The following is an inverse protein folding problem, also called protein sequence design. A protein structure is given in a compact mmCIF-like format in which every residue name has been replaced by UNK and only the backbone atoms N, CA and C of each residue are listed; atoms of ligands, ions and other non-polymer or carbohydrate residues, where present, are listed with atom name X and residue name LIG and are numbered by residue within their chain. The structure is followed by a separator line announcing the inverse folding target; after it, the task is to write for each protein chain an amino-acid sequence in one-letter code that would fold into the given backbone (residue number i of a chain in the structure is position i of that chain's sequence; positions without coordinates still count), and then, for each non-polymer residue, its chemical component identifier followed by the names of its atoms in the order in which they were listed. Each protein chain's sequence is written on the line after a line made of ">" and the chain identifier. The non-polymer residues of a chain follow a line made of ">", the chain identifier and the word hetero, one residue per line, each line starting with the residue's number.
data_IF_644812656238
#
_entry.id   IF_644812656238
#
_cell.length_a   1.000
_cell.length_b   1.000
_cell.length_c   1.000
_cell.angle_alpha   90.00
_cell.angle_beta   90.00
_cell.angle_gamma   90.00
#
_symmetry.space_group_name_H-M   'P 1'
#
loop_
_entity.id
_entity.type
_entity.pdbx_description
1 polymer ?
#
# COMPACT_ATOMS: atom_id res chain seq x y z
N UNK A 1 -1.31 -49.53 84.37
CA UNK A 1 -1.48 -47.88 83.51
C UNK A 1 -0.66 -47.34 82.62
N UNK A 2 0.21 -48.14 81.32
CA UNK A 2 1.76 -47.39 80.86
C UNK A 2 1.53 -47.66 79.45
N UNK A 3 0.69 -48.60 79.03
CA UNK A 3 0.51 -48.88 77.36
C UNK A 3 -0.55 -47.77 76.85
N UNK A 4 -1.39 -46.84 77.13
CA UNK A 4 -1.95 -46.76 76.54
C UNK A 4 -1.47 -44.99 76.31
N UNK A 5 -1.20 -44.52 77.33
CA UNK A 5 -0.49 -43.16 77.53
C UNK A 5 1.02 -42.69 75.90
N UNK A 6 1.31 -44.00 76.12
CA UNK A 6 2.21 -44.30 74.60
C UNK A 6 1.81 -44.49 73.06
N UNK A 7 0.24 -44.72 72.86
CA UNK A 7 -0.44 -44.91 71.93
C UNK A 7 -1.42 -43.47 71.43
N UNK A 8 -1.27 -43.18 72.66
CA UNK A 8 -2.57 -41.54 72.63
C UNK A 8 -0.59 -40.81 71.73
N UNK A 9 0.62 -40.85 72.59
CA UNK A 9 1.47 -39.67 72.58
C UNK A 9 1.72 -40.16 71.09
N UNK A 10 1.82 -41.19 70.25
CA UNK A 10 2.47 -41.81 69.23
C UNK A 10 1.27 -41.01 67.93
N UNK A 11 -0.48 -41.03 68.57
CA UNK A 11 -0.87 -40.69 67.18
C UNK A 11 -1.11 -39.23 67.48
N UNK A 12 -0.82 -38.83 68.43
CA UNK A 12 -1.40 -36.89 68.67
C UNK A 12 0.27 -36.60 67.64
N UNK A 13 1.39 -37.16 67.94
CA UNK A 13 2.49 -37.28 66.82
C UNK A 13 2.15 -36.93 65.30
N UNK A 14 1.40 -38.34 64.91
CA UNK A 14 1.27 -38.81 63.41
C UNK A 14 0.30 -37.06 63.03
N UNK A 15 -0.79 -37.43 63.74
CA UNK A 15 -1.85 -35.70 63.52
C UNK A 15 -1.32 -34.52 63.65
N UNK A 16 0.36 -34.33 64.31
CA UNK A 16 1.25 -33.08 64.12
C UNK A 16 1.79 -33.17 62.84
N UNK A 17 2.10 -34.14 62.81
CA UNK A 17 3.11 -34.17 61.03
C UNK A 17 2.27 -34.35 60.04
N UNK A 18 1.39 -34.65 60.04
CA UNK A 18 -0.13 -34.11 59.01
C UNK A 18 -0.16 -33.15 58.31
N UNK A 19 -0.13 -31.67 59.76
CA UNK A 19 0.19 -30.45 59.65
C UNK A 19 1.51 -29.88 58.97
N UNK A 20 2.47 -30.65 58.94
CA UNK A 20 3.49 -30.45 58.67
C UNK A 20 3.66 -30.73 56.54
N UNK A 21 2.96 -31.54 56.45
CA UNK A 21 2.97 -31.94 55.32
C UNK A 21 1.96 -31.39 54.31
N UNK A 22 1.95 -29.88 54.26
CA UNK A 22 1.90 -28.76 53.65
C UNK A 22 2.58 -29.47 52.07
N UNK A 23 1.92 -30.09 51.10
CA UNK A 23 2.41 -29.63 49.62
C UNK A 23 2.93 -28.30 50.02
N UNK A 24 4.39 -27.95 50.12
CA UNK A 24 5.32 -27.11 49.46
C UNK A 24 5.11 -27.12 47.52
N UNK A 25 3.97 -26.56 47.78
CA UNK A 25 3.75 -26.15 45.78
C UNK A 25 5.88 -25.07 46.25
N UNK A 26 6.28 -26.10 45.36
CA UNK A 26 6.96 -25.05 44.43
C UNK A 26 6.10 -23.97 44.26
N UNK A 27 6.02 -22.66 44.44
CA UNK A 27 5.67 -22.07 43.28
C UNK A 27 6.55 -22.30 42.19
N UNK A 28 5.66 -22.99 40.94
CA UNK A 28 5.52 -23.62 40.12
C UNK A 28 6.28 -22.42 39.20
N UNK A 29 8.27 -21.67 38.86
CA UNK A 29 8.21 -21.07 38.39
C UNK A 29 7.33 -21.15 36.94
N UNK A 30 7.03 -19.96 36.39
CA UNK A 30 5.68 -19.92 35.52
C UNK A 30 6.50 -20.87 34.60
N UNK A 31 5.70 -21.95 33.84
CA UNK A 31 6.46 -23.41 33.32
C UNK A 31 6.85 -22.49 31.94
N UNK A 32 7.32 -22.30 31.48
CA UNK A 32 8.24 -21.95 30.32
C UNK A 32 7.46 -22.84 29.51
N UNK A 33 6.20 -22.45 29.03
CA UNK A 33 5.78 -23.61 28.18
C UNK A 33 6.50 -23.11 26.63
N UNK A 34 7.70 -24.37 26.33
CA UNK A 34 8.41 -24.24 25.39
C UNK A 34 7.31 -24.20 24.04
N UNK A 35 6.96 -23.19 23.54
CA UNK A 35 5.79 -23.39 22.07
C UNK A 35 6.52 -23.66 21.51
N UNK A 36 6.76 -25.37 21.26
CA UNK A 36 7.40 -26.37 20.38
C UNK A 36 6.89 -25.83 19.11
N UNK A 37 7.20 -25.72 18.30
CA UNK A 37 7.06 -25.72 16.87
C UNK A 37 6.51 -24.19 16.46
N UNK A 38 6.34 -23.04 16.98
CA UNK A 38 6.40 -22.04 16.94
C UNK A 38 7.89 -21.27 16.07
N UNK A 39 7.83 -21.37 14.86
CA UNK A 39 9.26 -21.07 14.62
C UNK A 39 8.87 -19.35 13.34
N UNK A 40 9.74 -18.58 13.35
CA UNK A 40 9.89 -17.68 12.47
C UNK A 40 11.24 -17.19 11.70
N UNK A 41 11.65 -17.11 10.10
CA UNK A 41 12.54 -17.17 9.81
C UNK A 41 13.33 -19.05 9.72
N UNK A 42 13.05 -19.38 10.30
CA UNK A 42 13.38 -21.36 10.70
C UNK A 42 14.25 -20.77 12.27
N UNK A 43 13.89 -20.22 13.14
CA UNK A 43 14.38 -19.50 14.29
C UNK A 43 13.49 -19.91 15.34
N UNK A 44 14.06 -20.49 16.60
CA UNK A 44 12.31 -20.02 17.40
C UNK A 44 12.22 -18.61 17.82
N UNK A 45 10.64 -18.99 17.87
CA UNK A 45 9.97 -17.59 18.33
C UNK A 45 10.41 -16.67 19.01
N UNK A 46 11.10 -17.09 20.27
CA UNK A 46 12.28 -16.60 21.27
C UNK A 46 13.19 -15.64 21.13
N UNK A 47 13.48 -16.23 19.75
CA UNK A 47 14.91 -16.16 19.33
C UNK A 47 15.19 -15.24 17.99
N UNK A 48 14.15 -15.24 17.54
CA UNK A 48 13.55 -14.74 15.95
C UNK A 48 13.99 -13.28 15.68
N UNK A 49 14.53 -12.69 14.93
CA UNK A 49 14.25 -10.83 14.89
C UNK A 49 13.77 -10.95 13.85
N UNK A 50 12.52 -9.84 13.60
CA UNK A 50 11.73 -8.80 13.11
C UNK A 50 12.09 -7.79 12.40
N UNK A 51 12.38 -7.50 10.89
CA UNK A 51 12.65 -6.33 10.35
C UNK A 51 11.16 -5.76 9.65
N UNK A 52 11.03 -4.16 9.56
CA UNK A 52 10.25 -3.47 9.22
C UNK A 52 9.95 -3.51 7.70
N UNK A 53 9.20 -3.63 6.94
CA UNK A 53 9.16 -3.45 5.49
C UNK A 53 9.59 -4.83 5.19
N UNK A 54 9.90 -6.23 5.56
CA UNK A 54 10.22 -7.14 5.30
C UNK A 54 9.70 -8.36 5.26
N UNK A 55 9.70 -9.29 4.15
CA UNK A 55 8.52 -10.54 4.33
C UNK A 55 9.66 -11.48 5.34
N UNK A 56 8.97 -12.35 6.75
CA UNK A 56 9.12 -12.93 7.66
C UNK A 56 8.43 -14.22 7.47
N UNK A 57 8.98 -15.44 7.15
CA UNK A 57 7.94 -16.80 7.12
C UNK A 57 7.89 -17.31 8.38
N UNK A 58 6.73 -17.75 8.58
CA UNK A 58 6.42 -18.36 10.11
C UNK A 58 6.12 -19.76 9.61
N UNK A 59 6.39 -20.20 11.05
CA UNK A 59 5.70 -22.00 11.11
C UNK A 59 5.06 -22.15 12.17
N UNK A 60 3.79 -22.83 12.40
CA UNK A 60 2.80 -23.13 13.62
C UNK A 60 2.69 -24.70 13.39
N UNK A 61 3.05 -25.36 14.19
CA UNK A 61 2.61 -27.17 14.10
C UNK A 61 1.56 -27.04 15.55
N UNK A 62 0.65 -27.84 15.03
CA UNK A 62 0.02 -28.44 16.01
C UNK A 62 -2.02 -28.35 15.78
N UNK A 63 -2.72 -28.83 15.33
CA UNK A 63 -4.21 -28.94 14.94
C UNK A 63 -4.61 -28.03 16.28
N UNK A 64 -5.73 -26.91 15.95
CA UNK A 64 -6.45 -26.09 17.04
C UNK A 64 -5.62 -25.08 17.75
N UNK A 65 -4.43 -25.08 17.54
CA UNK A 65 -3.39 -23.83 17.74
C UNK A 65 -4.03 -22.81 16.97
N UNK A 66 -3.62 -21.50 17.21
CA UNK A 66 -3.98 -20.55 16.25
C UNK A 66 -2.77 -19.01 16.94
N UNK A 67 -2.94 -18.62 15.69
CA UNK A 67 -2.07 -16.94 15.59
C UNK A 67 -2.86 -16.64 15.38
N UNK A 68 -2.51 -15.05 16.22
CA UNK A 68 -3.22 -13.32 16.17
C UNK A 68 -1.48 -12.70 15.86
N UNK A 69 -1.88 -11.59 15.18
CA UNK A 69 -0.94 -10.63 14.91
C UNK A 69 -1.45 -9.03 14.92
N UNK A 70 -0.89 -8.34 15.07
CA UNK A 70 -1.52 -6.97 15.50
C UNK A 70 -1.38 -6.15 14.11
N UNK A 71 -2.49 -5.49 14.08
CA UNK A 71 -2.96 -4.76 12.67
C UNK A 71 -1.68 -3.69 11.83
N UNK A 72 -0.50 -3.65 12.79
CA UNK A 72 1.23 -3.05 11.86
C UNK A 72 1.70 -4.10 11.28
N UNK A 73 1.26 -5.67 11.69
CA UNK A 73 1.92 -7.01 10.98
C UNK A 73 0.90 -7.20 9.98
N UNK A 74 1.06 -7.32 8.86
CA UNK A 74 0.49 -8.07 8.09
C UNK A 74 0.75 -9.70 7.85
N UNK A 75 -0.39 -10.47 7.92
CA UNK A 75 -0.30 -11.84 7.78
C UNK A 75 -0.77 -12.39 6.52
N UNK A 76 -0.11 -13.66 5.66
CA UNK A 76 -0.46 -13.82 4.77
C UNK A 76 -0.73 -15.88 4.81
N UNK A 77 -1.42 -15.95 4.47
CA UNK A 77 -0.93 -17.67 4.02
C UNK A 77 -1.44 -17.72 2.91
N UNK A 78 -0.70 -19.08 1.96
CA UNK A 78 -0.42 -19.27 0.95
C UNK A 78 -0.53 -17.74 -0.12
N UNK A 79 0.19 -16.82 -0.02
CA UNK A 79 0.65 -15.46 -0.14
C UNK A 79 -0.75 -14.74 -0.19
N UNK A 80 -1.82 -15.12 0.38
CA UNK A 80 -3.59 -14.70 0.43
C UNK A 80 -3.03 -13.80 1.85
N UNK A 81 -3.40 -12.43 1.65
CA UNK A 81 -3.57 -11.77 3.05
C UNK A 81 -4.69 -12.03 4.03
N UNK A 82 -4.08 -12.26 5.36
CA UNK A 82 -5.39 -12.22 6.22
C UNK A 82 -5.49 -10.91 7.08
N UNK A 83 -6.82 -10.17 6.62
CA UNK A 83 -7.28 -8.81 7.26
C UNK A 83 -7.26 -8.50 8.76
N UNK A 84 -7.82 -9.64 9.23
CA UNK A 84 -7.79 -9.38 10.78
C UNK A 84 -6.26 -10.24 11.14
N UNK A 85 -5.68 -10.89 10.33
CA UNK A 85 -4.62 -11.31 11.27
C UNK A 85 -4.60 -12.43 11.71
N UNK A 86 -5.49 -13.35 11.69
CA UNK A 86 -5.94 -14.20 12.92
C UNK A 86 -6.14 -15.38 11.97
N UNK A 87 -5.69 -16.17 12.31
CA UNK A 87 -5.50 -17.94 11.59
C UNK A 87 -5.22 -18.75 12.78
N UNK A 88 -6.04 -19.92 11.88
CA UNK A 88 -6.06 -21.57 13.03
C UNK A 88 -5.60 -22.66 12.32
N UNK A 89 -4.77 -23.25 13.14
CA UNK A 89 -4.17 -24.32 12.09
C UNK A 89 -5.58 -25.51 12.36
N UNK A 90 -5.79 -25.39 11.41
CA UNK A 90 -6.61 -26.71 10.78
C UNK A 90 -6.26 -28.06 10.43
N UNK A 91 -5.03 -28.54 10.26
CA UNK A 91 -4.27 -29.55 9.91
C UNK A 91 -3.27 -29.52 11.33
N UNK A 92 -1.83 -30.43 10.59
CA UNK A 92 -0.85 -30.79 11.70
C UNK A 92 -0.22 -29.43 11.95
N UNK A 93 -0.22 -28.74 10.51
CA UNK A 93 0.93 -27.31 11.05
C UNK A 93 0.17 -26.16 9.88
N UNK A 94 0.12 -24.81 9.91
CA UNK A 94 0.41 -24.15 9.23
C UNK A 94 1.49 -23.51 8.64
N UNK A 95 1.98 -23.00 7.77
CA UNK A 95 3.02 -22.03 6.92
C UNK A 95 2.58 -20.34 6.52
N UNK A 96 2.83 -19.54 6.74
CA UNK A 96 2.31 -18.36 6.31
C UNK A 96 4.00 -17.35 6.17
N UNK A 97 3.55 -15.93 5.65
CA UNK A 97 4.79 -14.85 5.86
C UNK A 97 3.70 -14.02 6.87
N UNK A 98 4.68 -12.88 7.64
CA UNK A 98 4.70 -11.51 8.18
C UNK A 98 5.10 -10.54 7.66
N UNK A 99 4.38 -9.47 7.78
CA UNK A 99 4.77 -8.28 6.50
C UNK A 99 5.00 -7.24 7.79
N UNK A 100 5.23 -6.86 9.11
CA UNK A 100 5.87 -5.64 9.85
C UNK A 100 5.92 -4.71 8.84
N UNK A 101 5.35 -3.59 9.17
CA UNK A 101 4.90 -2.21 8.14
C UNK A 101 6.09 -1.60 8.37
N UNK A 102 7.17 -0.50 7.65
CA UNK A 102 8.12 -0.17 8.08
C UNK A 102 8.51 0.73 9.29
N UNK A 103 6.77 1.47 9.95
CA UNK A 103 7.03 1.82 10.79
C UNK A 103 6.01 0.89 12.45
N UNK A 104 6.38 0.03 12.47
CA UNK A 104 6.24 -0.78 13.05
C UNK A 104 7.33 -0.52 13.74
N UNK A 105 7.28 -0.59 15.23
CA UNK A 105 8.61 -0.19 16.65
C UNK A 105 7.95 -1.57 17.34
N UNK A 106 7.41 -1.58 17.58
CA UNK A 106 6.64 -2.75 18.81
C UNK A 106 5.60 -3.99 18.55
N UNK A 107 6.22 -5.18 18.50
CA UNK A 107 5.22 -6.28 17.88
C UNK A 107 4.46 -6.96 18.75
N UNK A 108 3.64 -7.50 19.04
CA UNK A 108 3.43 -8.74 19.69
C UNK A 108 2.62 -9.96 19.33
N UNK A 109 2.96 -11.09 18.85
CA UNK A 109 2.54 -12.09 18.32
C UNK A 109 2.14 -12.98 19.33
N UNK A 110 0.59 -13.27 19.53
CA UNK A 110 0.01 -14.35 20.25
C UNK A 110 -0.18 -15.40 19.83
N UNK A 111 0.46 -16.74 20.19
CA UNK A 111 -0.57 -17.85 19.84
C UNK A 111 -1.08 -18.32 20.90
N UNK A 112 -2.73 -19.45 20.55
CA UNK A 112 -3.15 -19.67 21.37
C UNK A 112 -3.16 -21.12 21.33
N UNK A 113 -2.85 -21.87 22.69
CA UNK A 113 -2.77 -23.16 22.47
C UNK A 113 -4.43 -23.90 22.41
N UNK A 114 -4.74 -25.30 21.61
CA UNK A 114 -5.72 -25.68 21.33
C UNK A 114 -6.67 -26.14 22.78
N UNK A 115 -6.07 -25.77 23.61
CA UNK A 115 -6.78 -25.80 25.22
C UNK A 115 -7.30 -24.41 25.54
N UNK A 116 -6.80 -23.63 24.91
CA UNK A 116 -7.31 -22.01 25.32
C UNK A 116 -6.59 -21.24 25.71
N UNK A 117 -5.17 -21.44 26.22
CA UNK A 117 -4.20 -20.56 27.25
C UNK A 117 -3.08 -20.28 25.73
N UNK A 118 -2.74 -18.87 25.83
CA UNK A 118 -2.48 -17.97 25.50
C UNK A 118 -0.93 -18.04 25.72
N UNK A 119 0.38 -17.66 24.80
CA UNK A 119 1.84 -17.13 24.72
C UNK A 119 1.42 -15.77 24.20
N UNK A 120 2.33 -14.51 24.08
CA UNK A 120 2.83 -13.77 23.65
C UNK A 120 4.14 -13.66 23.41
N UNK A 121 4.55 -13.06 22.55
CA UNK A 121 6.30 -13.04 21.75
C UNK A 121 5.89 -11.20 21.29
N UNK A 122 7.16 -10.74 22.12
CA UNK A 122 7.28 -9.46 22.25
C UNK A 122 8.39 -8.87 21.16
N UNK A 123 8.48 -8.26 20.53
CA UNK A 123 9.47 -7.79 19.08
C UNK A 123 9.33 -6.35 19.44
N UNK A 124 11.10 -6.12 19.52
CA UNK A 124 11.25 -4.60 18.93
C UNK A 124 11.34 -4.66 17.51
N UNK A 125 11.35 -4.48 16.62
CA UNK A 125 10.91 -4.13 15.20
C UNK A 125 12.39 -3.32 14.58
N UNK A 126 13.36 -4.28 14.15
CA UNK A 126 14.52 -3.86 13.28
C UNK A 126 14.76 -2.97 11.81
N UNK A 127 15.85 -2.47 11.92
CA UNK A 127 15.28 -1.69 10.35
C UNK A 127 15.74 -2.53 9.39
N UNK A 128 15.35 -2.75 8.14
CA UNK A 128 14.74 -3.90 6.87
C UNK A 128 14.93 -3.34 6.01
N UNK A 129 15.29 -4.47 4.86
CA UNK A 129 15.07 -3.84 3.09
C UNK A 129 14.02 -3.73 3.16
N UNK A 130 13.05 -2.43 2.89
CA UNK A 130 11.39 -2.54 2.55
C UNK A 130 11.50 -2.98 1.23
N UNK A 131 10.05 -4.04 0.96
CA UNK A 131 10.15 -4.70 -0.01
C UNK A 131 9.36 -3.14 -1.11
N UNK A 132 9.15 -1.86 -0.66
CA UNK A 132 8.55 -1.14 -1.23
C UNK A 132 9.24 0.02 -0.79
N UNK A 133 10.38 0.32 -1.18
CA UNK A 133 11.07 1.67 -0.31
C UNK A 133 11.14 3.07 -0.99
N UNK A 134 11.22 3.80 -0.61
CA UNK A 134 11.25 5.25 -0.85
C UNK A 134 12.82 5.48 -1.82
N UNK A 135 14.24 5.19 -1.70
CA UNK A 135 14.98 4.23 -1.65
C UNK A 135 15.09 4.30 -3.40
N UNK A 136 14.41 2.81 -2.77
CA UNK A 136 14.43 1.93 -4.77
C UNK A 136 13.71 3.47 -5.76
N UNK A 137 12.40 3.52 -5.45
CA UNK A 137 11.67 5.08 -5.92
C UNK A 137 12.64 5.54 -6.32
N UNK A 138 13.56 6.26 -5.45
CA UNK A 138 14.59 7.11 -5.90
C UNK A 138 15.12 7.04 -7.31
N UNK A 139 15.81 6.29 -6.89
CA UNK A 139 16.80 5.85 -7.58
C UNK A 139 16.03 5.28 -9.21
N UNK A 140 14.96 4.76 -9.46
CA UNK A 140 14.44 4.64 -10.36
C UNK A 140 14.24 5.52 -10.99
N UNK A 141 13.87 7.07 -10.12
CA UNK A 141 12.98 8.10 -10.65
C UNK A 141 14.48 8.99 -11.63
N UNK A 142 15.74 8.86 -10.56
CA UNK A 142 16.94 9.39 -11.46
C UNK A 142 17.37 8.92 -12.43
N UNK A 143 16.79 7.33 -12.44
CA UNK A 143 17.52 6.77 -13.96
C UNK A 143 16.30 7.07 -14.95
N UNK A 144 15.27 7.41 -14.69
CA UNK A 144 14.29 7.91 -15.52
C UNK A 144 14.44 8.82 -16.27
N UNK A 145 14.73 10.00 -15.57
CA UNK A 145 15.12 11.54 -15.67
C UNK A 145 16.19 11.87 -15.81
N UNK A 146 16.77 11.22 -15.50
CA UNK A 146 19.14 11.26 -16.49
C UNK A 146 18.75 11.19 -17.20
N UNK A 147 19.52 12.34 -18.15
CA UNK A 147 20.19 12.46 -19.68
C UNK A 147 21.74 12.14 -19.62
N UNK A 148 22.63 11.34 -20.22
CA UNK A 148 23.50 11.12 -20.19
C UNK A 148 24.19 10.25 -21.00
N UNK A 149 25.15 9.88 -21.46
CA UNK A 149 25.75 8.91 -22.88
C UNK A 149 25.57 7.75 -22.54
N UNK A 150 25.54 7.52 -21.51
CA UNK A 150 26.07 5.76 -20.71
C UNK A 150 24.05 5.43 -20.71
N UNK A 151 23.39 4.81 -21.90
CA UNK A 151 22.38 4.66 -21.26
C UNK A 151 22.37 3.19 -20.44
N UNK A 152 23.15 2.70 -19.59
CA UNK A 152 23.10 1.49 -18.83
C UNK A 152 23.12 2.47 -16.96
N UNK A 153 23.98 3.60 -17.20
CA UNK A 153 23.69 4.62 -16.05
C UNK A 153 22.49 5.21 -15.76
N UNK A 154 21.83 5.63 -17.30
CA UNK A 154 20.72 6.62 -17.07
C UNK A 154 19.97 6.21 -18.01
N UNK A 155 18.08 6.38 -18.12
CA UNK A 155 17.40 6.05 -18.90
C UNK A 155 17.01 7.16 -19.87
N UNK A 156 16.82 8.58 -19.42
CA UNK A 156 16.67 9.32 -20.27
C UNK A 156 15.29 9.65 -20.80
N UNK A 157 13.94 9.00 -20.09
CA UNK A 157 12.66 8.71 -20.79
C UNK A 157 11.90 9.86 -20.11
N UNK A 158 12.55 10.71 -20.89
CA UNK A 158 11.90 12.02 -20.70
C UNK A 158 10.75 12.68 -21.72
N UNK A 159 10.18 14.34 -22.14
CA UNK A 159 9.62 14.42 -23.36
C UNK A 159 8.36 13.38 -23.84
N UNK A 160 7.84 13.11 -22.33
CA UNK A 160 6.85 11.55 -23.18
C UNK A 160 5.47 12.51 -23.14
N UNK A 161 5.05 13.68 -23.56
CA UNK A 161 4.22 14.05 -24.26
C UNK A 161 3.31 13.40 -24.90
N UNK A 162 2.36 13.07 -24.88
CA UNK A 162 0.83 12.38 -25.90
C UNK A 162 0.09 13.45 -27.12
N UNK A 163 -0.42 12.47 -27.78
CA UNK A 163 -1.15 13.24 -28.55
C UNK A 163 -0.91 13.56 -29.99
N UNK A 164 0.23 13.68 -30.48
CA UNK A 164 1.06 13.50 -31.63
C UNK A 164 1.86 12.18 -31.77
N UNK A 165 2.22 11.73 -32.96
CA UNK A 165 3.27 10.59 -32.55
C UNK A 165 4.58 10.97 -32.28
N UNK A 166 5.24 10.89 -30.84
CA UNK A 166 6.23 11.07 -30.32
C UNK A 166 7.27 9.74 -29.97
N UNK A 167 8.48 9.83 -30.69
CA UNK A 167 9.13 8.47 -30.42
C UNK A 167 10.28 8.62 -29.02
N UNK A 168 9.95 9.69 -28.51
CA UNK A 168 10.47 9.85 -27.02
C UNK A 168 9.33 8.89 -26.16
N UNK A 169 8.22 9.33 -26.34
CA UNK A 169 7.07 8.37 -25.52
C UNK A 169 7.52 6.94 -25.74
N UNK A 170 7.02 6.56 -27.16
CA UNK A 170 7.24 5.01 -27.62
C UNK A 170 8.29 4.40 -27.24
N UNK A 171 9.28 4.93 -27.31
CA UNK A 171 10.79 4.81 -26.40
C UNK A 171 10.69 4.41 -24.71
N UNK A 172 9.81 5.70 -23.86
CA UNK A 172 9.46 5.56 -22.73
C UNK A 172 8.55 4.62 -22.56
N UNK A 173 7.51 4.00 -23.66
CA UNK A 173 5.95 3.44 -23.38
C UNK A 173 6.96 1.73 -23.41
N UNK A 174 7.87 1.48 -24.50
CA UNK A 174 9.08 0.15 -24.87
C UNK A 174 9.59 -0.14 -23.47
N UNK A 175 10.10 0.56 -22.61
CA UNK A 175 11.20 0.96 -21.31
C UNK A 175 9.55 0.08 -20.35
N UNK A 176 8.80 0.85 -19.92
CA UNK A 176 7.97 0.42 -18.91
C UNK A 176 7.62 -1.21 -19.79
N UNK A 177 7.05 -1.23 -20.74
CA UNK A 177 6.12 -2.22 -21.07
C UNK A 177 7.02 -3.55 -20.79
N UNK A 178 8.97 -3.79 -21.36
CA UNK A 178 9.53 -4.22 -20.39
C UNK A 178 10.31 -4.67 -19.15
N UNK A 179 9.68 -3.69 -17.98
CA UNK A 179 9.80 -4.04 -17.05
C UNK A 179 8.90 -4.64 -16.78
N UNK A 180 7.25 -4.50 -17.06
CA UNK A 180 6.37 -5.59 -16.16
C UNK A 180 6.78 -6.83 -17.07
N UNK A 181 7.04 -7.00 -18.56
CA UNK A 181 7.58 -8.34 -18.96
C UNK A 181 8.27 -9.45 -18.24
N UNK A 182 9.53 -8.48 -18.20
CA UNK A 182 10.51 -8.55 -17.27
C UNK A 182 10.53 -9.16 -15.73
N UNK A 183 9.31 -8.55 -14.97
CA UNK A 183 8.65 -9.09 -13.49
C UNK A 183 8.20 -10.42 -14.18
N UNK A 184 7.38 -11.00 -15.62
CA UNK A 184 6.66 -12.27 -15.78
C UNK A 184 5.12 -12.00 -16.16
N UNK A 185 4.57 -10.56 -16.25
CA UNK A 185 3.33 -9.97 -15.87
C UNK A 185 3.21 -10.44 -17.67
N UNK A 186 1.72 -10.33 -17.67
CA UNK A 186 1.03 -10.57 -19.27
C UNK A 186 0.94 -8.81 -19.34
N UNK A 187 1.71 -8.37 -20.72
CA UNK A 187 1.68 -6.90 -20.69
C UNK A 187 1.54 -6.74 -22.31
N UNK A 188 0.78 -5.79 -22.32
CA UNK A 188 0.29 -5.25 -23.38
C UNK A 188 0.34 -3.78 -23.40
N UNK A 189 1.07 -3.27 -24.78
CA UNK A 189 0.42 -1.95 -25.46
C UNK A 189 -0.60 -1.54 -26.37
N UNK A 190 -1.63 -1.13 -25.61
CA UNK A 190 -2.77 -0.35 -25.81
C UNK A 190 -2.79 0.79 -26.85
N UNK A 191 -3.12 0.70 -28.28
CA UNK A 191 -2.78 1.89 -28.61
C UNK A 191 -4.35 2.19 -29.14
N UNK A 192 -4.66 3.43 -29.33
CA UNK A 192 -6.08 3.83 -29.95
C UNK A 192 -5.72 5.00 -30.68
N UNK A 193 -5.96 5.33 -31.95
CA UNK A 193 -6.48 6.71 -32.88
C UNK A 193 -7.87 6.38 -33.38
N UNK A 194 -8.39 7.74 -32.47
CA UNK A 194 -9.11 8.73 -32.78
C UNK A 194 -8.88 9.47 -33.77
N UNK A 195 -9.21 8.86 -35.11
CA UNK A 195 -9.28 9.28 -36.77
C UNK A 195 -10.08 10.71 -36.96
N UNK A 196 -10.64 11.15 -35.77
CA UNK A 196 -11.41 12.42 -36.48
C UNK A 196 -10.93 13.29 -35.26
N UNK A 197 -10.43 13.38 -34.54
CA UNK A 197 -9.45 14.21 -33.54
C UNK A 197 -8.42 15.16 -34.45
N UNK A 198 -8.61 16.20 -34.56
CA UNK A 198 -7.18 16.94 -35.50
C UNK A 198 -6.33 17.41 -34.90
N UNK A 199 -5.93 17.13 -33.85
CA UNK A 199 -4.85 18.12 -32.92
C UNK A 199 -4.33 17.26 -31.91
N UNK A 200 -4.81 15.82 -31.86
CA UNK A 200 -4.43 14.44 -30.95
C UNK A 200 -4.88 13.20 -30.95
N UNK A 201 -4.59 12.75 -31.71
CA UNK A 201 -5.40 11.32 -32.41
C UNK A 201 -4.98 10.09 -31.99
N UNK A 202 -3.97 9.67 -30.95
CA UNK A 202 -3.22 9.03 -30.47
C UNK A 202 -3.25 8.69 -28.87
N UNK A 203 -3.66 7.77 -28.21
CA UNK A 203 -2.62 7.56 -27.27
C UNK A 203 -2.46 5.63 -27.69
N UNK A 204 -0.90 5.36 -26.30
CA UNK A 204 -0.95 3.97 -25.64
C UNK A 204 -0.25 4.08 -24.86
N UNK A 205 -1.14 2.90 -24.10
CA UNK A 205 -1.12 2.64 -22.64
C UNK A 205 -0.63 1.20 -22.51
N UNK A 206 0.72 1.19 -21.44
CA UNK A 206 1.15 -0.21 -21.16
C UNK A 206 0.05 -0.90 -19.73
N UNK A 207 -0.52 -2.01 -20.15
CA UNK A 207 -1.65 -2.47 -19.16
C UNK A 207 -0.57 -3.96 -18.71
N UNK A 208 -0.49 -4.57 -17.77
CA UNK A 208 0.26 -5.64 -16.88
C UNK A 208 -0.78 -6.08 -16.26
N UNK A 209 -0.81 -7.80 -16.90
CA UNK A 209 -1.82 -8.56 -15.96
C UNK A 209 -1.47 -8.96 -15.03
N UNK A 210 -2.01 -8.87 -13.91
CA UNK A 210 -2.17 -10.19 -12.96
C UNK A 210 -3.13 -11.13 -12.35
N UNK A 211 -3.32 -12.39 -12.68
CA UNK A 211 -4.81 -13.37 -12.63
C UNK A 211 -5.01 -13.40 -11.01
N UNK A 212 -6.15 -13.58 -10.73
CA UNK A 212 -7.06 -14.05 -9.47
C UNK A 212 -7.09 -14.73 -9.82
N UNK A 213 -7.22 -15.29 -8.29
CA UNK A 213 -8.27 -16.91 -7.94
C UNK A 213 -9.59 -16.92 -8.21
N UNK A 214 -10.44 -15.95 -7.91
CA UNK A 214 -11.37 -15.21 -8.61
C UNK A 214 -11.89 -14.82 -9.89
N UNK A 215 -12.45 -15.32 -10.94
CA UNK A 215 -12.44 -15.27 -12.12
C UNK A 215 -13.95 -14.43 -12.47
N UNK A 216 -14.78 -14.03 -11.69
CA UNK A 216 -16.00 -13.22 -11.32
C UNK A 216 -15.52 -11.48 -11.26
N UNK A 217 -14.65 -11.43 -11.30
CA UNK A 217 -13.91 -9.83 -11.07
C UNK A 217 -12.43 -9.29 -11.68
N UNK A 218 -12.53 -8.04 -11.53
CA UNK A 218 -11.71 -7.14 -12.02
C UNK A 218 -11.75 -6.40 -11.45
N UNK A 219 -10.26 -5.72 -11.10
CA UNK A 219 -9.71 -4.05 -10.22
C UNK A 219 -8.15 -3.66 -10.71
N UNK A 220 -8.16 -2.52 -10.26
CA UNK A 220 -6.47 -2.18 -11.10
C UNK A 220 -5.73 -0.87 -9.84
N UNK A 221 -4.94 -1.15 -10.40
CA UNK A 221 -3.92 0.41 -9.99
C UNK A 221 -3.16 1.08 -11.07
N UNK A 222 -3.17 2.42 -11.05
CA UNK A 222 -2.82 3.07 -12.52
C UNK A 222 -2.01 4.25 -12.15
N UNK A 223 -1.30 4.60 -12.82
CA UNK A 223 -0.75 6.10 -13.37
C UNK A 223 -0.82 6.68 -14.25
N UNK A 224 -0.72 7.65 -14.96
CA UNK A 224 0.08 8.47 -16.15
C UNK A 224 0.84 8.57 -16.47
N UNK A 225 1.80 8.09 -17.49
CA UNK A 225 2.65 8.00 -18.25
C UNK A 225 3.07 8.75 -19.25
N UNK A 226 2.12 9.93 -19.47
CA UNK A 226 2.41 10.94 -20.74
C UNK A 226 2.76 12.22 -19.44
N UNK A 227 2.96 13.15 -19.88
CA UNK A 227 3.93 14.51 -19.30
C UNK A 227 2.47 15.42 -19.62
N UNK A 228 2.76 16.77 -19.15
CA UNK A 228 1.93 18.10 -20.03
C UNK A 228 2.56 18.09 -21.33
N UNK A 229 1.82 18.33 -22.26
CA UNK A 229 2.57 18.72 -23.49
C UNK A 229 3.42 20.62 -23.52
N UNK A 230 3.98 20.23 -24.66
CA UNK A 230 4.99 21.68 -24.86
C UNK A 230 3.46 23.09 -25.15
N UNK A 231 4.00 23.91 -24.70
CA UNK A 231 2.83 25.08 -24.16
C UNK A 231 1.70 25.08 -23.93
N UNK A 232 1.12 23.79 -22.81
CA UNK A 232 0.13 23.28 -22.46
C UNK A 232 0.16 24.10 -21.45
N UNK A 233 -1.56 24.48 -20.63
CA UNK A 233 -1.49 25.57 -19.44
C UNK A 233 -0.77 24.71 -18.45
N UNK A 234 -0.87 25.02 -16.87
CA UNK A 234 -0.84 26.33 -16.62
C UNK A 234 0.69 26.91 -16.98
N UNK A 235 1.73 25.76 -16.93
CA UNK A 235 2.88 25.70 -16.81
C UNK A 235 3.79 26.66 -18.23
N UNK A 236 2.91 25.46 -19.21
CA UNK A 236 3.99 26.09 -20.30
C UNK A 236 4.41 24.28 -21.24
N UNK A 237 3.75 23.07 -20.09
CA UNK A 237 4.06 21.79 -20.68
C UNK A 237 5.25 21.44 -19.56
N UNK A 238 5.86 20.63 -19.71
CA UNK A 238 7.05 19.70 -19.25
C UNK A 238 7.94 19.37 -19.35
N UNK A 239 9.18 18.28 -18.99
CA UNK A 239 10.06 17.66 -19.67
C UNK A 239 10.33 16.59 -19.56
N UNK A 240 10.42 16.94 -17.98
CA UNK A 240 10.66 15.60 -17.04
C UNK A 240 9.32 14.86 -16.72
N UNK A 241 8.12 16.13 -16.43
CA UNK A 241 7.35 15.50 -15.61
C UNK A 241 8.02 15.05 -14.52
N UNK A 242 8.49 15.03 -13.67
CA UNK A 242 9.11 14.31 -12.42
C UNK A 242 7.67 14.06 -11.28
N UNK A 243 7.20 15.09 -11.03
CA UNK A 243 6.21 15.50 -9.95
C UNK A 243 4.70 14.40 -10.47
N UNK A 244 4.31 14.68 -11.88
CA UNK A 244 3.35 14.86 -12.57
C UNK A 244 3.72 13.98 -14.28
N UNK A 245 3.94 12.68 -14.33
CA UNK A 245 3.48 11.99 -13.20
C UNK A 245 4.44 10.62 -13.05
N UNK A 246 5.88 10.84 -13.71
CA UNK A 246 6.82 10.29 -13.38
C UNK A 246 6.82 9.51 -11.85
N UNK A 247 6.61 10.61 -10.94
CA UNK A 247 6.07 9.66 -9.60
C UNK A 247 5.41 9.01 -9.26
N UNK A 248 4.03 8.82 -10.02
CA UNK A 248 3.39 7.63 -10.14
C UNK A 248 3.78 6.82 -10.77
N UNK A 249 4.21 6.64 -11.95
CA UNK A 249 4.68 5.93 -13.19
C UNK A 249 5.65 5.17 -12.48
N UNK A 250 6.63 5.44 -11.72
CA UNK A 250 7.55 4.40 -10.71
C UNK A 250 6.79 3.87 -10.28
N UNK A 251 5.93 4.46 -8.99
CA UNK A 251 5.30 3.39 -7.67
C UNK A 251 4.57 2.36 -8.75
N UNK A 252 3.60 2.88 -9.97
CA UNK A 252 2.96 1.25 -10.34
C UNK A 252 4.55 0.24 -10.71
N UNK A 253 5.85 0.76 -10.87
CA UNK A 253 6.61 -0.13 -10.93
C UNK A 253 6.87 -0.96 -10.22
N UNK A 254 7.31 -0.23 -8.64
CA UNK A 254 7.54 -0.78 -7.85
C UNK A 254 5.98 -1.86 -6.95
N UNK A 255 4.99 -1.48 -7.00
CA UNK A 255 4.11 -2.47 -6.75
C UNK A 255 3.95 -3.55 -7.57
N UNK A 256 4.63 -3.74 -9.10
CA UNK A 256 4.03 -4.79 -9.78
C UNK A 256 5.10 -5.81 -9.35
N UNK A 257 6.54 -5.18 -8.88
CA UNK A 257 7.62 -5.94 -8.11
C UNK A 257 6.74 -6.48 -6.48
N UNK A 258 6.24 -5.91 -5.68
CA UNK A 258 5.47 -6.73 -4.48
C UNK A 258 4.46 -7.39 -4.66
N UNK A 259 3.77 -6.97 -5.57
CA UNK A 259 2.63 -8.21 -5.82
C UNK A 259 2.74 -9.44 -6.70
N UNK A 260 4.29 -9.59 -6.72
CA UNK A 260 4.78 -11.19 -7.14
C UNK A 260 4.46 -12.19 -5.99
N UNK A 261 4.75 -11.57 -4.88
CA UNK A 261 4.79 -12.12 -3.54
C UNK A 261 3.73 -12.23 -3.05
N UNK A 262 2.34 -11.63 -3.49
CA UNK A 262 0.74 -11.40 -2.85
C UNK A 262 0.02 -12.59 -4.00
N UNK A 263 -0.86 -13.10 -3.33
CA UNK A 263 -1.86 -13.71 -4.52
C UNK A 263 -3.26 -12.10 -4.42
N UNK A 264 -3.65 -12.65 -5.49
CA UNK A 264 -4.48 -11.63 -5.46
C UNK A 264 -6.21 -12.20 -5.50
N UNK A 265 -6.96 -11.97 -5.11
CA UNK A 265 -8.93 -12.41 -5.29
C UNK A 265 -9.15 -12.07 -6.85
N UNK A 266 -9.06 -10.63 -7.18
CA UNK A 266 -9.82 -10.18 -8.50
C UNK A 266 -8.70 -10.27 -9.58
N UNK A 267 -8.79 -10.46 -10.72
CA UNK A 267 -8.06 -10.05 -12.17
C UNK A 267 -7.22 -8.77 -12.06
N UNK A 268 -6.38 -8.47 -11.62
CA UNK A 268 -5.55 -7.26 -11.52
C UNK A 268 -4.70 -6.61 -12.51
N UNK A 269 -5.54 -5.48 -13.23
CA UNK A 269 -4.81 -4.97 -14.26
C UNK A 269 -3.74 -3.69 -13.39
N UNK A 270 -2.54 -3.42 -13.75
CA UNK A 270 -1.27 -2.32 -13.54
C UNK A 270 -1.70 -1.78 -14.71
N UNK A 271 -1.84 -0.18 -14.76
CA UNK A 271 -1.83 0.55 -15.77
C UNK A 271 -1.03 1.81 -16.21
N UNK A 272 -0.04 1.77 -16.44
CA UNK A 272 0.35 3.13 -17.30
C UNK A 272 -0.22 3.72 -18.33
N UNK A 273 -1.33 4.85 -17.89
CA UNK A 273 -1.83 5.25 -19.00
C UNK A 273 -1.14 6.42 -19.79
N UNK A 274 -1.97 6.90 -21.16
CA UNK A 274 -1.55 7.87 -21.63
C UNK A 274 -2.62 9.06 -22.19
N UNK A 275 -2.15 10.18 -22.68
CA UNK A 275 -3.22 10.85 -23.14
C UNK A 275 -3.91 11.38 -21.62
N UNK A 276 -3.84 10.90 -20.37
CA UNK A 276 -4.16 12.23 -19.53
C UNK A 276 -4.18 13.33 -19.33
N UNK A 277 -3.39 13.96 -19.82
CA UNK A 277 -3.48 15.76 -19.83
C UNK A 277 -3.86 16.12 -21.46
N UNK A 278 -4.63 14.96 -22.01
CA UNK A 278 -5.38 15.27 -23.38
C UNK A 278 -7.21 15.27 -22.97
N UNK A 279 -7.16 14.87 -21.66
CA UNK A 279 -8.85 14.42 -21.19
C UNK A 279 -9.07 12.98 -21.33
N UNK A 280 -8.02 12.47 -20.04
CA UNK A 280 -8.43 10.49 -19.62
C UNK A 280 -8.40 9.80 -20.99
N UNK A 281 -7.82 10.22 -21.74
CA UNK A 281 -8.31 9.17 -23.49
C UNK A 281 -7.81 7.99 -23.33
N UNK A 282 -6.45 7.56 -22.51
CA UNK A 282 -5.88 6.30 -22.34
C UNK A 282 -6.38 5.81 -21.61
N UNK A 283 -7.22 6.00 -19.75
CA UNK A 283 -8.40 5.45 -19.34
C UNK A 283 -9.48 5.17 -19.69
N UNK A 284 -10.30 6.07 -20.37
CA UNK A 284 -11.19 6.16 -21.30
C UNK A 284 -11.06 4.85 -22.27
N UNK A 285 -10.51 4.77 -23.14
CA UNK A 285 -10.19 3.86 -24.01
C UNK A 285 -10.56 2.45 -23.56
N UNK A 286 -9.53 2.28 -22.44
CA UNK A 286 -9.50 0.55 -22.05
C UNK A 286 -10.59 0.49 -21.47
N UNK A 287 -11.33 1.17 -20.73
CA UNK A 287 -12.63 1.00 -19.65
C UNK A 287 -13.77 1.07 -20.81
N UNK A 288 -13.62 1.66 -21.67
CA UNK A 288 -14.84 1.60 -22.79
C UNK A 288 -15.06 0.89 -23.91
N UNK A 289 -13.41 0.95 -24.65
CA UNK A 289 -13.79 -0.08 -25.86
C UNK A 289 -13.58 -1.73 -25.59
N UNK A 290 -14.22 -2.30 -26.79
CA UNK A 290 -14.44 -3.66 -26.54
C UNK A 290 -12.96 -4.30 -27.57
N UNK A 291 -11.98 -4.80 -26.73
CA UNK A 291 -10.54 -5.52 -27.22
C UNK A 291 -10.11 -6.52 -26.04
N UNK A 292 -9.47 -7.56 -26.43
CA UNK A 292 -9.00 -8.62 -25.83
C UNK A 292 -8.15 -8.14 -24.62
N UNK A 293 -7.48 -6.56 -24.32
CA UNK A 293 -6.67 -6.83 -22.95
C UNK A 293 -7.18 -5.71 -22.42
N UNK A 294 -8.70 -5.01 -23.31
CA UNK A 294 -9.11 -4.03 -22.66
C UNK A 294 -10.20 -4.39 -21.17
N UNK A 295 -10.95 -3.59 -20.37
CA UNK A 295 -11.27 -4.10 -19.77
C UNK A 295 -12.44 -4.78 -19.24
N UNK A 296 -12.46 -6.12 -19.37
CA UNK A 296 -13.79 -7.29 -19.29
C UNK A 296 -15.18 -6.66 -19.07
N UNK A 297 -15.86 -7.13 -19.76
CA UNK A 297 -17.40 -6.81 -20.04
C UNK A 297 -18.04 -8.18 -19.06
N UNK A 298 -17.65 -9.00 -18.88
CA UNK A 298 -18.18 -10.12 -18.07
C UNK A 298 -17.64 -10.31 -16.63
N UNK A 299 -17.12 -9.21 -16.33
CA UNK A 299 -16.53 -9.42 -14.66
C UNK A 299 -16.99 -7.92 -14.09
N UNK A 300 -17.26 -7.99 -12.77
CA UNK A 300 -17.64 -6.93 -11.64
C UNK A 300 -16.33 -6.07 -11.29
N UNK A 301 -16.09 -4.59 -11.94
CA UNK A 301 -14.98 -3.90 -11.80
C UNK A 301 -15.15 -3.81 -9.89
N UNK A 302 -14.74 -3.97 -9.29
CA UNK A 302 -14.97 -3.69 -8.03
C UNK A 302 -14.25 -2.33 -7.37
N UNK A 303 -12.62 -2.08 -7.35
CA UNK A 303 -12.06 -1.28 -7.24
C UNK A 303 -11.13 -0.53 -8.29
N UNK A 304 -10.30 0.72 -7.86
CA UNK A 304 -9.33 1.39 -8.72
C UNK A 304 -8.52 2.19 -7.47
N UNK A 305 -7.37 2.30 -8.07
CA UNK A 305 -6.28 3.24 -6.85
C UNK A 305 -5.24 3.67 -8.39
N UNK A 306 -5.71 5.26 -8.04
CA UNK A 306 -5.06 5.96 -8.80
C UNK A 306 -3.85 6.94 -8.44
N UNK A 307 -2.35 6.81 -8.65
CA UNK A 307 -1.02 7.39 -8.34
C UNK A 307 -0.98 8.52 -9.09
N UNK A 308 -1.26 10.07 -8.48
CA UNK A 308 -0.92 10.68 -9.27
C UNK A 308 -0.55 12.06 -8.70
N UNK A 309 0.50 12.79 -9.02
CA UNK A 309 1.04 14.20 -8.31
C UNK A 309 1.35 13.76 -7.02
N UNK A 310 2.14 12.72 -6.36
CA UNK A 310 2.07 12.06 -5.19
C UNK A 310 3.73 12.03 -4.21
N UNK A 311 4.59 12.39 -4.91
CA UNK A 311 6.07 12.52 -4.84
C UNK A 311 6.30 13.50 -3.47
N UNK A 312 5.67 14.50 -3.32
CA UNK A 312 5.50 15.59 -2.42
C UNK A 312 4.52 15.30 -1.36
N UNK A 313 4.88 14.97 -0.15
CA UNK A 313 3.71 14.52 0.51
C UNK A 313 4.17 14.99 1.76
N UNK A 314 3.14 14.41 2.80
CA UNK A 314 3.85 14.26 4.73
C UNK A 314 4.89 12.91 4.40
N UNK A 315 5.94 12.86 5.23
CA UNK A 315 6.48 14.12 6.07
C UNK A 315 7.27 14.79 5.51
N UNK A 316 7.02 15.02 4.63
CA UNK A 316 8.27 15.88 4.57
C UNK A 316 7.45 17.83 4.42
N UNK A 317 8.45 18.36 5.04
CA UNK A 317 8.73 19.98 5.30
C UNK A 317 8.88 20.70 4.06
N UNK A 318 8.24 21.78 3.87
CA UNK A 318 8.39 23.07 3.06
C UNK A 318 9.65 23.80 4.18
N UNK A 319 10.36 24.76 3.35
CA UNK A 319 11.07 25.53 4.06
C UNK A 319 10.86 26.42 5.41
N UNK A 320 9.37 27.03 5.27
CA UNK A 320 8.60 27.71 6.37
C UNK A 320 8.54 26.79 7.50
N UNK A 321 8.94 25.40 7.80
CA UNK A 321 8.61 24.26 8.35
C UNK A 321 7.18 23.73 8.80
N UNK A 322 6.11 24.30 8.03
CA UNK A 322 4.95 23.33 7.98
C UNK A 322 4.93 22.50 6.95
N UNK A 323 4.21 21.15 7.29
CA UNK A 323 4.57 20.19 6.48
C UNK A 323 3.69 19.89 4.84
N UNK A 324 4.04 18.99 3.86
CA UNK A 324 3.70 19.31 2.93
C UNK A 324 2.10 18.32 3.19
N UNK A 325 0.88 19.07 1.95
CA UNK A 325 -0.26 18.19 2.36
C UNK A 325 -0.28 16.81 1.83
N UNK A 326 -1.23 15.89 2.91
CA UNK A 326 -0.76 14.13 1.67
C UNK A 326 -2.63 14.08 1.70
N UNK A 327 -2.74 13.68 0.64
CA UNK A 327 -4.68 13.52 0.15
C UNK A 327 -4.46 11.82 -0.37
N UNK A 328 -5.78 11.38 0.07
CA UNK A 328 -6.39 10.08 -0.52
C UNK A 328 -7.36 10.26 -0.29
N UNK A 329 -8.09 10.53 -1.11
CA UNK A 329 -10.10 10.45 -1.36
C UNK A 329 -10.25 9.37 -1.68
N UNK A 330 -11.32 8.84 -0.91
CA UNK A 330 -12.25 7.74 -2.02
C UNK A 330 -13.44 8.18 -2.60
N UNK A 331 -13.98 7.44 -3.40
CA UNK A 331 -15.32 7.44 -4.25
C UNK A 331 -15.62 6.45 -4.57
N UNK A 332 -17.33 6.38 -5.21
CA UNK A 332 -17.63 7.34 -5.37
C UNK A 332 -18.73 8.06 -3.91
N UNK A 333 -18.57 9.44 -4.00
CA UNK A 333 -19.36 10.00 -2.69
C UNK A 333 -21.16 10.70 -3.38
N UNK A 334 -21.87 9.61 -2.90
CA UNK A 334 -23.26 10.07 -3.64
C UNK A 334 -23.95 10.71 -2.55
N UNK A 335 -23.59 10.91 -1.23
CA UNK A 335 -24.40 11.96 -0.16
C UNK A 335 -23.27 12.55 1.21
N UNK A 336 -22.21 13.25 0.83
CA UNK A 336 -21.33 13.58 1.43
C UNK A 336 -21.64 13.77 3.05
N UNK A 337 -23.01 13.54 3.28
CA UNK A 337 -23.18 13.48 4.59
C UNK A 337 -22.83 12.16 5.26
N UNK A 338 -23.00 11.39 4.75
CA UNK A 338 -22.85 9.90 5.21
C UNK A 338 -21.37 9.03 4.17
N UNK A 339 -20.88 8.46 5.00
CA UNK A 339 -20.09 7.18 4.22
C UNK A 339 -20.67 5.92 2.96
N UNK A 340 -20.29 6.41 2.39
CA UNK A 340 -21.33 5.55 1.04
C UNK A 340 -20.61 4.29 0.67
N UNK A 341 -19.50 4.09 0.48
CA UNK A 341 -18.57 2.72 0.19
C UNK A 341 -17.89 2.75 0.78
N UNK A 342 -16.89 1.25 0.75
CA UNK A 342 -16.64 0.10 1.93
C UNK A 342 -15.26 0.55 1.83
N UNK A 343 -14.34 1.06 0.24
CA UNK A 343 -13.18 1.43 0.51
C UNK A 343 -12.94 2.36 1.43
N UNK A 344 -13.61 3.46 1.73
CA UNK A 344 -13.62 4.49 2.69
C UNK A 344 -13.12 4.00 3.88
N UNK A 345 -14.40 2.90 4.53
CA UNK A 345 -13.57 2.08 6.05
C UNK A 345 -12.00 1.87 5.79
N UNK A 346 -11.89 1.20 4.90
CA UNK A 346 -10.27 0.93 4.22
C UNK A 346 -9.18 1.96 4.86
N UNK A 347 -9.36 2.84 3.65
CA UNK A 347 -8.76 3.92 3.74
C UNK A 347 -8.75 4.61 4.95
N UNK A 348 -9.54 4.69 5.94
CA UNK A 348 -9.81 5.10 7.38
C UNK A 348 -9.01 3.97 7.82
N UNK A 349 -9.00 3.15 8.30
CA UNK A 349 -8.67 1.89 8.21
C UNK A 349 -6.73 1.88 8.52
N UNK A 350 -6.63 1.88 7.54
CA UNK A 350 -4.45 2.26 7.07
C UNK A 350 -4.18 3.15 7.72
N UNK A 351 -4.76 4.22 7.28
CA UNK A 351 -3.85 5.40 7.92
C UNK A 351 -4.38 5.45 9.43
N UNK A 352 -5.74 5.15 10.02
CA UNK A 352 -5.50 5.65 11.43
C UNK A 352 -4.90 4.37 12.59
N UNK A 353 -4.87 3.26 12.04
CA UNK A 353 -4.86 2.15 12.62
C UNK A 353 -4.09 1.27 12.27
N UNK A 354 -3.32 1.41 11.34
CA UNK A 354 -2.12 0.24 10.47
C UNK A 354 -1.13 1.68 10.79
N UNK A 355 -0.74 2.41 9.90
CA UNK A 355 -0.10 3.65 9.66
C UNK A 355 0.09 4.62 11.14
N UNK A 356 -0.77 4.90 11.77
CA UNK A 356 -0.96 5.49 12.80
C UNK A 356 -0.78 7.09 12.02
N UNK A 357 -1.10 7.63 10.88
CA UNK A 357 -0.83 8.84 10.48
C UNK A 357 -1.55 9.87 11.81
N UNK A 358 -0.73 11.04 11.99
CA UNK A 358 -1.15 12.23 12.54
C UNK A 358 -2.36 12.72 12.10
N UNK A 359 -3.72 12.35 12.10
CA UNK A 359 -5.12 12.98 11.85
C UNK A 359 -5.87 13.99 11.64
N UNK A 360 -5.22 14.47 13.04
CA UNK A 360 -5.46 15.86 13.15
C UNK A 360 -4.15 17.32 13.30
N UNK A 361 -3.40 16.60 12.60
CA UNK A 361 -1.96 17.46 12.49
C UNK A 361 -2.28 18.89 11.48
N UNK A 362 -2.02 19.93 11.45
CA UNK A 362 -2.39 21.47 11.19
C UNK A 362 -1.24 21.90 11.00
N UNK A 363 -1.73 23.02 9.69
CA UNK A 363 -0.38 24.18 9.62
C UNK A 363 -1.57 25.64 10.24
N UNK A 364 0.02 26.26 10.33
CA UNK A 364 -0.71 27.81 10.17
C UNK A 364 -0.72 28.32 8.57
N UNK A 365 -1.86 28.56 8.50
CA UNK A 365 -2.59 28.96 7.50
C UNK A 365 -3.39 28.38 6.79
N UNK A 366 -3.60 28.12 5.60
CA UNK A 366 -4.37 27.33 4.77
C UNK A 366 -3.62 26.32 3.61
N UNK A 367 -3.51 25.22 3.55
CA UNK A 367 -3.79 24.81 2.03
C UNK A 367 -4.35 25.86 1.10
N UNK A 368 -3.78 25.54 -0.07
CA UNK A 368 -4.27 26.67 -1.22
C UNK A 368 -5.83 25.57 -1.65
N UNK A 369 -6.40 26.73 -1.68
CA UNK A 369 -7.85 26.22 -2.27
C UNK A 369 -7.89 25.66 -3.57
N UNK A 370 -8.02 24.42 -3.52
CA UNK A 370 -7.90 23.26 -4.58
C UNK A 370 -9.40 22.53 -4.85
N UNK A 371 -9.72 21.53 -4.11
CA UNK A 371 -10.20 20.53 -4.02
C UNK A 371 -11.56 19.59 -3.23
N UNK A 372 -11.07 20.12 -2.16
CA UNK A 372 -12.29 19.55 -0.57
C UNK A 372 -13.35 20.53 -1.36
N UNK A 373 -14.54 19.62 -1.74
CA UNK A 373 -15.65 20.56 -2.02
C UNK A 373 -16.48 20.61 -1.10
N UNK A 374 -16.28 19.91 0.00
CA UNK A 374 -17.32 19.00 1.17
C UNK A 374 -16.83 19.13 2.63
N UNK A 375 -15.38 19.74 3.02
CA UNK A 375 -15.28 20.15 4.05
C UNK A 375 -14.36 21.83 4.55
N UNK A 376 -15.02 22.38 4.87
CA UNK A 376 -14.70 23.60 5.38
C UNK A 376 -13.30 23.66 6.23
N UNK A 377 -13.58 22.52 7.55
CA UNK A 377 -12.69 22.85 8.12
C UNK A 377 -11.51 22.46 8.15
N UNK A 378 -10.76 21.79 7.04
CA UNK A 378 -10.03 20.73 6.15
C UNK A 378 -8.80 21.52 5.65
N UNK A 379 -9.56 22.81 5.45
CA UNK A 379 -8.12 23.98 4.70
C UNK A 379 -6.70 23.96 5.43
N UNK A 380 -6.41 23.68 6.41
CA UNK A 380 -5.03 23.93 6.99
C UNK A 380 -4.95 21.88 7.93
N UNK A 381 -5.49 21.11 6.69
CA UNK A 381 -5.36 19.90 7.21
C UNK A 381 -4.22 18.90 6.68
N UNK A 382 -3.24 18.08 7.23
CA UNK A 382 -1.92 17.63 6.93
C UNK A 382 -2.55 16.48 5.90
N UNK A 383 -3.34 15.90 6.79
CA UNK A 383 -3.70 14.63 6.32
C UNK A 383 -5.55 14.84 6.09
N UNK A 384 -5.47 14.68 4.70
CA UNK A 384 -6.63 15.30 4.32
C UNK A 384 -7.09 13.63 3.39
N UNK A 385 -7.69 12.98 4.35
CA UNK A 385 -8.17 11.50 4.27
C UNK A 385 -9.67 11.25 4.04
N UNK A 386 -10.47 10.90 2.96
CA UNK A 386 -12.26 11.02 3.58
C UNK A 386 -12.65 10.63 1.82
N UNK A 387 -13.98 10.57 1.88
CA UNK A 387 -14.42 10.25 0.68
C UNK A 387 -15.10 11.72 0.36
N UNK A 388 -14.85 11.91 -1.38
CA UNK A 388 -14.96 12.82 -1.98
C UNK A 388 -15.53 12.65 -3.49
N UNK A 389 -16.02 14.03 -3.65
CA UNK A 389 -16.47 13.58 -5.51
C UNK A 389 -15.28 14.30 -6.03
N UNK A 390 -13.97 14.77 -5.49
CA UNK A 390 -13.11 15.16 -6.04
C UNK A 390 -12.52 14.34 -7.28
N UNK A 391 -12.89 14.72 -8.44
CA UNK A 391 -12.50 14.12 -9.69
C UNK A 391 -12.10 14.59 -11.04
N UNK A 392 -10.88 14.82 -10.94
CA UNK A 392 -9.62 15.36 -11.80
C UNK A 392 -8.59 14.36 -12.99
N UNK A 393 -8.90 13.09 -12.53
CA UNK A 393 -7.74 12.05 -12.91
C UNK A 393 -8.38 10.81 -13.49
N UNK A 394 -7.30 9.73 -13.74
CA UNK A 394 -8.19 8.37 -14.30
C UNK A 394 -9.05 7.61 -13.62
N UNK A 395 -9.11 7.98 -12.26
CA UNK A 395 -10.13 7.19 -11.43
C UNK A 395 -11.59 7.81 -11.72
N UNK A 396 -11.70 9.06 -12.34
CA UNK A 396 -12.99 9.03 -12.70
C UNK A 396 -13.84 8.38 -13.59
N UNK A 397 -12.18 7.55 -14.29
CA UNK A 397 -12.80 6.96 -15.20
C UNK A 397 -13.67 5.41 -15.20
N UNK A 398 -13.01 5.03 -14.41
CA UNK A 398 -14.01 4.27 -13.27
C UNK A 398 -14.97 3.84 -12.41
N UNK A 399 -14.74 5.17 -11.53
CA UNK A 399 -15.88 5.41 -11.13
C UNK A 399 -16.88 5.86 -11.54
N UNK A 400 -17.03 6.29 -12.85
CA UNK A 400 -18.51 6.73 -13.49
C UNK A 400 -18.83 4.98 -13.85
N UNK A 401 -18.12 4.04 -14.30
CA UNK A 401 -18.36 2.49 -14.27
C UNK A 401 -18.46 1.76 -12.97
N UNK A 402 -19.28 2.77 -11.95
CA UNK A 402 -19.38 2.05 -10.96
C UNK A 402 -18.35 1.66 -9.72
N UNK A 403 -17.14 1.88 -10.20
CA UNK A 403 -15.96 1.07 -9.35
C UNK A 403 -15.79 1.60 -7.95
N UNK A 404 -15.38 1.24 -7.13
CA UNK A 404 -14.90 1.86 -5.69
C UNK A 404 -13.56 3.01 -5.80
N UNK A 405 -12.90 3.93 -6.27
CA UNK A 405 -11.82 4.60 -6.17
C UNK A 405 -10.87 5.17 -5.20
N UNK A 406 -9.83 4.89 -5.01
CA UNK A 406 -8.76 6.19 -4.09
C UNK A 406 -8.13 6.70 -4.81
N UNK A 407 -7.97 8.10 -4.97
CA UNK A 407 -6.82 9.00 -5.41
C UNK A 407 -5.89 9.45 -4.55
N UNK A 408 -4.69 9.18 -4.50
CA UNK A 408 -3.42 9.43 -3.73
C UNK A 408 -3.06 10.75 -4.73
N UNK A 409 -3.02 12.04 -3.58
CA UNK A 409 -1.92 13.50 -4.22
C UNK A 409 -1.31 13.61 -3.37
N UNK A 410 -0.52 14.75 -3.53
CA UNK A 410 0.37 15.54 -3.12
C UNK A 410 0.12 16.72 -2.57
N UNK A 411 1.02 17.23 -2.92
CA UNK A 411 1.39 19.04 -2.92
C UNK A 411 0.15 19.73 -3.73
N UNK A 412 -0.47 21.09 -3.67
CA UNK A 412 -1.65 21.36 -4.51
C UNK A 412 -0.65 22.00 -5.34
N UNK A 413 -1.16 22.62 -6.47
CA UNK A 413 -0.93 23.32 -7.81
C UNK A 413 0.28 24.87 -6.59
N UNK A 414 -0.36 25.18 -5.74
CA UNK A 414 -0.08 26.36 -5.19
C UNK A 414 0.99 26.09 -3.84
N UNK A 415 1.40 24.80 -3.86
CA UNK A 415 2.80 24.14 -2.67
C UNK A 415 3.38 23.98 -3.79
N UNK A 416 3.29 23.52 -4.89
CA UNK A 416 4.40 22.83 -6.03
C UNK A 416 4.08 24.00 -7.02
N UNK A 417 4.58 25.17 -7.50
CA UNK A 417 4.47 25.80 -7.90
C UNK A 417 4.91 25.55 -9.61
N UNK A 418 5.85 24.71 -9.67
CA UNK A 418 6.44 23.65 -11.26
C UNK A 418 5.21 22.90 -11.42
N UNK A 419 4.54 22.86 -11.17
CA UNK A 419 3.19 21.48 -11.87
C UNK A 419 3.15 22.23 -13.31
N UNK A 420 3.13 21.33 -14.21
CA UNK A 420 2.59 21.61 -15.78
C UNK A 420 3.65 22.82 -16.14
N UNK A 421 5.15 23.15 -15.62
CA UNK A 421 5.76 24.06 -15.83
C UNK A 421 7.34 23.27 -16.31
N UNK A 422 8.30 23.77 -17.06
CA UNK A 422 9.78 23.30 -17.50
C UNK A 422 10.41 22.67 -16.55
N UNK A 423 9.85 24.00 -15.11
CA UNK A 423 11.03 23.44 -13.85
C UNK A 423 10.34 22.05 -13.15
N UNK A 424 9.36 21.17 -13.34
CA UNK A 424 8.93 19.78 -12.73
C UNK A 424 10.16 19.18 -13.16
N UNK A 425 10.90 19.17 -12.68
CA UNK A 425 12.32 18.26 -12.65
C UNK A 425 12.40 17.75 -11.00
N UNK A 426 12.96 16.30 -11.38
CA UNK A 426 13.59 15.72 -10.09
C UNK A 426 14.64 16.75 -9.72
N UNK A 427 15.46 17.00 -9.69
CA UNK A 427 16.42 18.41 -8.98
C UNK A 427 15.38 19.83 -7.82
N UNK A 428 14.15 19.97 -8.67
CA UNK A 428 13.02 20.58 -8.00
C UNK A 428 12.36 20.15 -7.26
N UNK A 429 12.11 18.76 -7.31
CA UNK A 429 11.14 18.42 -5.91
C UNK A 429 12.34 18.13 -4.91
N UNK A 430 13.88 17.25 -5.57
CA UNK A 430 14.50 17.38 -3.93
C UNK A 430 14.99 18.68 -3.48
N UNK A 431 14.92 19.58 -4.29
CA UNK A 431 15.40 20.93 -3.75
C UNK A 431 13.89 21.53 -3.10
N UNK A 432 13.23 21.30 -3.41
CA UNK A 432 11.80 22.02 -2.70
C UNK A 432 11.41 21.29 -1.14
N UNK A 433 11.35 19.80 -0.92
CA UNK A 433 11.49 19.44 0.33
C UNK A 433 12.43 19.33 0.95
N UNK A 434 13.67 19.87 0.76
CA UNK A 434 14.96 20.14 1.26
C UNK A 434 15.99 18.65 1.65
N UNK A 435 16.11 17.97 0.48
CA UNK A 435 16.68 16.84 0.16
C UNK A 435 16.35 15.86 -0.31
N UNK A 436 17.31 14.81 -0.78
CA UNK A 436 16.95 13.63 -1.15
C UNK A 436 16.26 12.94 -0.13
N UNK A 437 16.40 12.98 1.25
CA UNK A 437 16.43 11.82 2.19
C UNK A 437 14.96 11.80 2.64
N UNK A 438 14.37 13.49 2.75
CA UNK A 438 13.35 14.29 2.63
C UNK A 438 12.05 13.35 1.54
N UNK A 439 12.47 13.54 0.61
CA UNK A 439 12.36 12.99 -0.89
C UNK A 439 11.69 11.67 -0.26
N UNK A 440 12.35 10.68 -0.44
CA UNK A 440 12.30 9.25 -0.36
C UNK A 440 11.32 8.75 1.63
N UNK A 441 11.55 9.69 2.39
CA UNK A 441 10.26 9.68 3.55
C UNK A 441 9.45 10.27 2.72
N UNK A 442 8.90 11.20 2.02
CA UNK A 442 7.70 11.81 1.83
C UNK A 442 6.99 10.71 0.92
N UNK A 443 7.62 9.86 0.07
CA UNK A 443 7.06 9.43 -0.76
C UNK A 443 6.48 7.86 -0.21
N UNK A 444 7.85 7.47 0.51
CA UNK A 444 8.08 5.82 1.29
C UNK A 444 6.43 5.73 1.86
N UNK A 445 5.94 6.60 2.57
CA UNK A 445 4.76 6.96 3.21
C UNK A 445 3.62 6.55 2.44
N UNK A 446 3.03 7.42 1.55
CA UNK A 446 2.70 7.27 0.46
C UNK A 446 2.50 5.50 -0.12
N UNK A 447 3.59 5.67 -0.69
CA UNK A 447 4.08 4.10 -1.33
C UNK A 447 3.39 2.69 -0.39
N UNK A 448 3.95 3.06 0.80
CA UNK A 448 2.92 1.66 2.00
C UNK A 448 1.19 1.77 2.32
N UNK A 449 0.67 3.30 2.34
CA UNK A 449 -0.33 3.20 2.68
C UNK A 449 -1.45 2.69 1.52
N UNK A 450 -0.83 3.33 -0.06
CA UNK A 450 -1.59 2.83 -1.10
C UNK A 450 -1.38 1.11 -1.25
N UNK A 451 0.08 0.10 -1.18
CA UNK A 451 -0.10 -0.79 -0.50
C UNK A 451 -0.97 -1.73 -0.36
N UNK A 452 -0.88 -0.70 1.36
CA UNK A 452 -1.90 -1.52 2.28
C UNK A 452 -3.37 -1.63 1.81
N UNK A 453 -3.49 -0.65 1.34
CA UNK A 453 -5.52 -0.23 1.01
C UNK A 453 -5.38 -0.99 -0.09
N UNK A 454 -4.32 -1.44 -1.47
CA UNK A 454 -5.15 -2.53 -2.33
C UNK A 454 -5.16 -3.63 -1.59
N UNK A 455 -4.42 -4.51 -1.00
CA UNK A 455 -3.93 -5.41 -0.55
C UNK A 455 -5.61 -5.77 0.45
N UNK A 456 -6.01 -5.49 1.19
CA UNK A 456 -6.78 -5.21 2.06
C UNK A 456 -8.59 -4.84 1.28
N UNK A 457 -8.25 -4.18 0.63
CA UNK A 457 -9.51 -3.84 -0.10
C UNK A 457 -9.87 -5.04 -0.92
N UNK A 458 -9.15 -5.61 -2.28
CA UNK A 458 -9.12 -6.95 -2.41
C UNK A 458 -9.53 -8.12 -1.85
N UNK A 459 -9.17 -7.92 -0.04
CA UNK A 459 -9.81 -9.18 0.26
C UNK A 459 -10.86 -8.81 1.05
N UNK A 460 -11.46 -7.63 0.50
CA UNK A 460 -13.01 -7.02 1.33
C UNK A 460 -14.45 -7.14 0.87
N UNK A 461 -14.95 -8.04 1.18
CA UNK A 461 -16.32 -8.50 0.16
C UNK A 461 -17.41 -7.38 0.11
N UNK A 462 -17.34 -6.06 1.06
CA UNK A 462 -18.16 -5.61 0.61
C UNK A 462 -17.31 -4.35 -0.32
N UNK A 463 -15.64 -3.85 -0.94
CA UNK A 463 -15.63 -3.44 -2.13
C UNK A 463 -16.33 -3.74 -2.71
N UNK A 464 -17.29 -3.66 -3.20
CA UNK A 464 -17.98 -3.93 -4.70
C UNK A 464 -18.32 -2.94 -5.89
N UNK A 465 -18.64 -3.13 -6.96
CA UNK A 465 -19.45 -2.19 -7.95
C UNK A 465 -20.66 -1.88 -7.34
N UNK A 466 -20.84 -0.30 -7.24
CA UNK A 466 -21.67 0.55 -6.63
C UNK A 466 -23.18 -0.38 -7.63
N UNK A 467 -22.98 -0.06 -8.68
CA UNK A 467 -24.06 -0.31 -9.94
C UNK A 467 -24.54 -2.35 -9.76
N UNK A 468 -24.01 -2.89 -9.74
CA UNK A 468 -24.50 -4.53 -9.46
C UNK A 468 -25.34 -4.64 -8.53
#
# INVERSE_FOLDING_TARGET
>A
MQSNALKSILLVLVFFSASMSGCFGEDSADSDYDVAGFQIDFTDANDAELRGGEWHTFFLAGKGRSISVPNNVMMFIDDIVIPNGYAVVEDEQINGKLLPIPYAEEVSITIVEANGKGKSFEYTIAEGEVIISGSEWFEKMDFITSVCTDSTLCGGYINRWMGSPNPAFERAASFFHGHFEGLGYETHLMRVTDTFSLTQPESLNVIAWKRGYDDSCVQGIGAHMDIAPPAGPPGGGTYEGAYDNTAGTVAIMLYAKALLDVEVRCDTFLALWSSEEAGLRGSNAFANNDCDYCLPKDKELRFYINMDMMGISYPAKKSNGDYFPYHAWSGPDFDPEVQDVAITTILDYVHRDIMKAPMDLRIEGSYGAGCDQHWDDHYNLVMDVHEDTFGRSDHVTFRNLGAQTIFHLGAYDEDYSAYHSPTDTFDNMIAEVGGPEELKNSIQYVLWAAFLEFILADQTPEVRNVDV
#
